data_IF_256382884651
#
_entry.id   IF_256382884651
#
_cell.length_a   1.000
_cell.length_b   1.000
_cell.length_c   1.000
_cell.angle_alpha   90.00
_cell.angle_beta   90.00
_cell.angle_gamma   90.00
#
_symmetry.space_group_name_H-M   'P 1'
#
loop_
_entity.id
_entity.type
_entity.pdbx_description
1 polymer ?
#
# COMPACT_ATOMS: atom_id res chain seq x y z
N UNK A 1 -46.98 -19.82 21.30
CA UNK A 1 -45.25 -18.51 21.66
C UNK A 1 -43.96 -19.05 20.80
N UNK A 2 -43.94 -20.48 20.91
CA UNK A 2 -42.46 -20.86 20.56
C UNK A 2 -42.30 -21.57 19.27
N UNK A 3 -42.81 -21.38 18.32
CA UNK A 3 -42.70 -21.76 16.94
C UNK A 3 -42.43 -20.65 15.80
N UNK A 4 -43.48 -19.57 16.46
CA UNK A 4 -43.55 -18.00 15.81
C UNK A 4 -41.75 -17.43 16.10
N UNK A 5 -41.40 -17.81 17.22
CA UNK A 5 -39.68 -17.35 16.95
C UNK A 5 -38.70 -18.53 16.60
N UNK A 6 -39.02 -19.49 16.59
CA UNK A 6 -38.03 -20.64 15.68
C UNK A 6 -38.16 -19.80 14.33
N UNK A 7 -39.10 -19.72 13.72
CA UNK A 7 -39.14 -19.11 12.39
C UNK A 7 -38.13 -17.99 12.36
N UNK A 8 -38.15 -17.01 13.21
CA UNK A 8 -37.69 -15.55 13.09
C UNK A 8 -36.54 -15.65 12.89
N UNK A 9 -35.50 -16.88 14.20
CA UNK A 9 -34.34 -17.09 14.02
C UNK A 9 -33.70 -18.08 12.48
N UNK A 10 -34.64 -18.72 12.50
CA UNK A 10 -34.18 -19.61 10.90
C UNK A 10 -33.89 -18.43 9.66
N UNK A 11 -34.67 -17.19 9.82
CA UNK A 11 -35.09 -16.38 8.59
C UNK A 11 -33.89 -15.66 9.08
N UNK A 12 -33.28 -15.36 10.55
CA UNK A 12 -32.28 -14.88 10.08
C UNK A 12 -30.57 -15.49 10.16
N UNK A 13 -30.59 -16.63 10.41
CA UNK A 13 -29.74 -17.17 9.84
C UNK A 13 -29.45 -17.57 8.54
N UNK A 14 -30.67 -17.72 7.57
CA UNK A 14 -30.61 -18.37 6.25
C UNK A 14 -30.19 -16.60 5.81
N UNK A 15 -30.78 -15.69 6.24
CA UNK A 15 -30.39 -14.36 4.90
C UNK A 15 -28.73 -13.94 5.65
N UNK A 16 -28.63 -14.54 6.64
CA UNK A 16 -26.73 -14.43 7.32
C UNK A 16 -25.81 -15.09 6.18
N UNK A 17 -26.84 -16.57 5.52
CA UNK A 17 -25.86 -17.00 4.86
C UNK A 17 -25.76 -17.46 3.96
N UNK A 18 -26.82 -16.65 3.38
CA UNK A 18 -26.95 -16.00 2.03
C UNK A 18 -26.51 -14.76 1.57
N UNK A 19 -26.06 -14.23 2.18
CA UNK A 19 -24.92 -12.69 2.42
C UNK A 19 -23.47 -13.48 2.28
N UNK A 20 -23.12 -14.85 2.62
CA UNK A 20 -21.86 -15.19 1.95
C UNK A 20 -22.28 -15.72 0.03
N UNK A 21 -22.19 -14.60 -0.63
CA UNK A 21 -21.68 -14.65 -2.32
C UNK A 21 -20.65 -13.61 -2.03
N UNK A 22 -19.72 -13.91 -1.99
CA UNK A 22 -18.89 -14.77 -3.10
C UNK A 22 -17.62 -15.07 -2.68
N UNK A 23 -16.42 -16.41 -3.46
CA UNK A 23 -15.40 -16.30 -3.16
C UNK A 23 -15.21 -15.54 -4.49
N UNK A 24 -15.27 -14.15 -4.51
CA UNK A 24 -14.99 -13.22 -5.55
C UNK A 24 -13.16 -13.32 -6.12
N UNK A 25 -12.94 -14.16 -6.84
CA UNK A 25 -11.77 -13.80 -7.30
C UNK A 25 -11.30 -12.52 -7.65
N UNK A 26 -10.68 -11.30 -7.16
CA UNK A 26 -10.18 -10.24 -8.41
C UNK A 26 -8.69 -10.75 -8.99
N UNK A 27 -9.09 -10.42 -10.37
CA UNK A 27 -7.83 -10.82 -10.81
C UNK A 27 -7.36 -8.87 -11.45
N UNK A 28 -6.22 -8.71 -11.36
CA UNK A 28 -5.72 -7.12 -11.67
C UNK A 28 -4.47 -7.79 -12.58
N UNK A 29 -4.13 -7.17 -13.94
CA UNK A 29 -3.12 -7.49 -14.41
C UNK A 29 -2.78 -5.87 -14.46
N UNK A 30 -1.25 -5.57 -13.91
CA UNK A 30 -0.26 -4.25 -13.81
C UNK A 30 0.48 -4.44 -15.66
N UNK A 31 0.07 -3.30 -15.86
CA UNK A 31 1.43 -3.11 -17.17
C UNK A 31 2.69 -3.09 -16.60
N UNK A 32 3.79 -3.87 -17.19
CA UNK A 32 5.57 -3.61 -16.55
C UNK A 32 5.63 -2.23 -17.32
N UNK A 33 6.42 -1.62 -16.39
CA UNK A 33 7.13 -0.30 -17.07
C UNK A 33 8.21 -0.82 -18.18
N UNK A 34 8.29 -0.14 -19.37
CA UNK A 34 9.60 -0.40 -20.17
C UNK A 34 10.84 -0.15 -19.63
N UNK A 35 11.34 -0.94 -19.59
CA UNK A 35 12.89 -0.73 -19.02
C UNK A 35 13.05 -1.04 -17.12
N UNK A 36 12.18 -2.18 -16.70
CA UNK A 36 11.62 -2.78 -15.68
C UNK A 36 12.31 -4.09 -15.91
N UNK A 37 12.75 -4.79 -15.07
CA UNK A 37 13.13 -6.38 -14.70
C UNK A 37 11.46 -6.57 -13.96
N UNK A 38 11.54 -6.43 -13.23
CA UNK A 38 10.51 -7.51 -12.06
C UNK A 38 9.70 -6.51 -11.24
N UNK A 39 8.00 -6.89 -11.00
CA UNK A 39 7.35 -5.97 -10.16
C UNK A 39 6.96 -7.07 -9.16
N UNK A 40 7.10 -6.09 -8.14
CA UNK A 40 6.85 -7.23 -6.93
C UNK A 40 6.56 -6.23 -6.25
N UNK A 41 5.12 -6.68 -5.32
CA UNK A 41 4.15 -6.90 -4.15
C UNK A 41 5.27 -6.36 -2.58
N UNK A 42 5.44 -5.17 -1.96
CA UNK A 42 6.44 -5.14 -1.30
C UNK A 42 5.78 -5.06 0.33
N UNK A 43 4.62 -4.27 0.18
CA UNK A 43 3.39 -3.78 1.46
C UNK A 43 2.42 -4.34 0.64
N UNK A 44 1.93 -4.70 1.71
CA UNK A 44 0.06 -5.06 1.72
C UNK A 44 0.27 -4.46 3.05
N UNK A 45 -1.33 -3.44 2.94
CA UNK A 45 -1.62 -2.68 4.15
C UNK A 45 -3.40 -2.93 4.46
N UNK A 46 -3.69 -2.91 5.07
CA UNK A 46 -5.30 -3.30 5.48
C UNK A 46 -6.17 -2.57 6.16
N UNK A 47 -7.14 -1.72 6.07
CA UNK A 47 -8.44 -0.90 6.65
C UNK A 47 -9.44 -1.75 7.71
N UNK A 48 -10.06 -1.27 8.60
CA UNK A 48 -11.09 -1.53 9.15
C UNK A 48 -12.25 -2.19 8.30
N UNK A 49 -12.48 -1.63 7.21
CA UNK A 49 -13.40 -1.71 5.99
C UNK A 49 -13.13 -2.60 4.86
N UNK A 50 -12.13 -3.70 5.79
CA UNK A 50 -11.38 -4.39 4.28
C UNK A 50 -10.55 -3.77 2.59
N UNK A 51 -10.67 -2.15 3.22
CA UNK A 51 -10.15 -1.70 1.95
C UNK A 51 -8.38 -2.43 2.22
N UNK A 52 -8.35 -2.54 0.66
CA UNK A 52 -6.74 -3.13 1.31
C UNK A 52 -5.60 -2.20 -0.01
N UNK A 53 -4.23 -1.91 0.09
CA UNK A 53 -3.23 -0.98 -0.46
C UNK A 53 -2.02 -2.18 -0.32
N UNK A 54 -1.89 -2.09 -1.50
CA UNK A 54 -0.31 -2.95 -1.95
C UNK A 54 0.46 -1.61 -3.04
N UNK A 55 1.54 -1.93 -2.29
CA UNK A 55 2.40 -0.91 -2.60
C UNK A 55 3.49 -1.94 -3.68
N UNK A 56 3.63 -1.02 -4.79
CA UNK A 56 4.50 -1.71 -5.81
C UNK A 56 5.68 -1.54 -6.00
N UNK A 57 6.62 -1.70 -6.32
CA UNK A 57 8.30 -1.97 -6.61
C UNK A 57 8.47 -2.54 -7.63
N UNK A 58 8.79 -1.69 -9.02
CA UNK A 58 9.54 -1.58 -10.05
C UNK A 58 11.01 -1.83 -9.69
N UNK A 59 11.51 -3.02 -10.26
CA UNK A 59 13.19 -3.01 -10.15
C UNK A 59 13.76 -2.45 -11.34
N UNK A 60 15.27 -1.87 -11.38
CA UNK A 60 15.23 -1.18 -12.88
C UNK A 60 16.51 -2.29 -12.94
N UNK A 61 16.45 -2.88 -13.96
CA UNK A 61 17.82 -3.75 -15.01
C UNK A 61 19.01 -3.37 -14.63
N UNK A 62 19.51 -2.32 -14.38
CA UNK A 62 20.72 -1.61 -14.66
C UNK A 62 21.42 -1.08 -13.70
N UNK A 63 20.47 -0.62 -12.46
CA UNK A 63 21.01 0.21 -11.32
C UNK A 63 21.46 -0.95 -9.90
N UNK A 64 22.39 -1.34 -9.25
CA UNK A 64 22.59 -1.45 -8.39
C UNK A 64 21.55 -1.39 -7.24
N UNK A 65 21.24 -2.94 -7.55
CA UNK A 65 19.60 -2.93 -7.06
C UNK A 65 18.42 -1.93 -6.35
N UNK A 66 18.84 -0.39 -6.69
CA UNK A 66 18.05 0.60 -6.60
C UNK A 66 16.27 0.44 -7.66
N UNK A 67 15.61 0.54 -6.97
CA UNK A 67 13.96 0.43 -7.85
C UNK A 67 13.44 1.86 -8.17
N UNK A 68 12.48 1.94 -8.99
CA UNK A 68 11.76 2.77 -9.50
C UNK A 68 11.61 3.97 -8.47
N UNK A 69 11.69 5.27 -8.70
CA UNK A 69 11.65 6.59 -7.91
C UNK A 69 10.99 6.71 -7.59
N UNK A 70 9.25 6.12 -7.81
CA UNK A 70 7.97 6.44 -8.01
C UNK A 70 7.51 5.71 -7.04
N UNK A 71 5.94 6.39 -6.04
CA UNK A 71 5.05 5.83 -5.29
C UNK A 71 4.04 4.90 -6.06
N UNK A 72 4.57 3.85 -5.89
CA UNK A 72 3.35 3.19 -6.72
C UNK A 72 2.37 2.34 -5.91
N UNK A 73 1.06 2.70 -5.64
CA UNK A 73 -0.01 2.21 -4.70
C UNK A 73 -0.88 1.49 -5.52
N UNK A 74 -1.87 -0.25 -5.02
CA UNK A 74 -3.30 -0.19 -5.82
C UNK A 74 -3.81 -0.10 -4.23
N UNK A 75 -5.55 0.91 -4.55
CA UNK A 75 -6.05 0.71 -3.82
C UNK A 75 -7.11 -0.11 -3.80
N UNK A 76 -7.48 -1.39 -3.08
CA UNK A 76 -8.22 -2.37 -3.67
C UNK A 76 -9.31 -2.04 -2.50
N UNK A 77 -10.89 -2.00 -2.77
CA UNK A 77 -11.68 -1.81 -2.22
C UNK A 77 -12.55 -2.62 -1.98
N UNK A 78 -13.69 -3.45 -1.08
CA UNK A 78 -14.65 -4.28 -0.91
C UNK A 78 -15.13 -4.71 -1.91
N UNK A 79 -15.11 -3.80 -2.91
CA UNK A 79 -16.58 -4.23 -3.85
C UNK A 79 -15.70 -4.30 -4.83
N UNK A 80 -14.70 -4.45 -4.66
CA UNK A 80 -13.89 -4.83 -6.04
C UNK A 80 -13.43 -4.07 -7.34
N UNK A 81 -13.68 -2.89 -6.92
CA UNK A 81 -13.13 -1.74 -7.42
C UNK A 81 -11.46 -1.45 -7.07
N UNK A 82 -10.77 -1.23 -7.98
CA UNK A 82 -9.13 -1.00 -7.47
C UNK A 82 -8.51 0.62 -8.12
N UNK A 83 -8.26 1.09 -7.83
CA UNK A 83 -7.91 2.44 -8.10
C UNK A 83 -5.97 2.75 -7.63
N UNK A 84 -5.45 3.15 -8.90
CA UNK A 84 -4.04 3.27 -9.00
C UNK A 84 -3.90 4.73 -8.35
N UNK A 85 -2.38 4.63 -7.26
CA UNK A 85 -2.16 6.07 -6.98
C UNK A 85 -0.37 5.66 -7.41
N UNK A 86 -0.04 6.75 -7.86
CA UNK A 86 1.00 7.05 -8.76
C UNK A 86 1.98 8.36 -8.40
N UNK A 87 2.61 8.58 -7.55
CA UNK A 87 3.40 9.78 -6.89
C UNK A 87 4.94 9.86 -7.68
N UNK A 88 4.96 10.78 -8.76
CA UNK A 88 5.90 10.92 -8.88
C UNK A 88 7.25 11.23 -8.06
N UNK A 89 8.39 11.24 -7.84
CA UNK A 89 9.65 11.67 -7.33
C UNK A 89 9.55 13.12 -6.62
N UNK A 90 9.37 13.49 -8.33
CA UNK A 90 9.15 15.33 -7.99
C UNK A 90 8.22 15.84 -7.29
N UNK A 91 6.93 15.08 -7.49
CA UNK A 91 5.76 15.28 -6.24
C UNK A 91 5.86 14.80 -4.62
N UNK A 92 6.35 13.85 -5.19
CA UNK A 92 6.85 12.91 -3.38
C UNK A 92 7.86 14.14 -2.84
N UNK A 93 8.59 14.85 -3.48
CA UNK A 93 10.44 15.34 -2.99
C UNK A 93 11.37 14.16 -1.98
N UNK A 94 10.63 13.42 -2.41
CA UNK A 94 11.65 11.75 -1.50
C UNK A 94 12.83 12.08 -2.36
N UNK A 95 14.29 11.78 -1.67
CA UNK A 95 15.49 11.71 -2.21
C UNK A 95 15.83 10.66 -2.75
N UNK A 96 15.90 10.46 -3.94
CA UNK A 96 16.24 9.16 -4.97
C UNK A 96 17.20 8.12 -3.70
N UNK A 97 18.04 8.86 -2.84
CA UNK A 97 18.60 7.46 -1.79
C UNK A 97 17.74 6.66 -1.51
N UNK A 98 16.28 6.90 -1.14
CA UNK A 98 15.59 5.99 -0.43
C UNK A 98 14.49 4.78 -1.35
N UNK A 99 15.24 4.99 -2.65
CA UNK A 99 14.80 3.91 -3.18
C UNK A 99 15.61 3.11 -3.66
N UNK A 100 16.99 2.58 -2.83
CA UNK A 100 17.85 2.19 -2.99
C UNK A 100 18.17 0.99 -2.04
N UNK A 101 17.74 -0.06 -1.95
CA UNK A 101 17.56 -0.55 -0.33
C UNK A 101 19.33 -0.59 0.06
N UNK A 102 19.11 -0.74 1.84
CA UNK A 102 20.54 -0.72 2.40
C UNK A 102 21.05 -2.46 2.51
N UNK A 103 21.85 -2.68 2.44
CA UNK A 103 22.52 -3.67 3.04
C UNK A 103 22.97 -3.20 4.60
N UNK A 104 22.11 -4.55 5.44
CA UNK A 104 22.77 -4.12 6.83
C UNK A 104 22.77 -5.61 7.32
N UNK A 105 23.78 -5.65 8.48
CA UNK A 105 23.73 -7.30 8.86
C UNK A 105 22.47 -7.66 9.17
N UNK A 106 21.46 -7.27 9.52
CA UNK A 106 20.17 -8.02 10.16
C UNK A 106 19.45 -8.07 8.60
N UNK A 107 20.12 -7.85 7.30
CA UNK A 107 19.22 -8.03 6.13
C UNK A 107 19.21 -6.95 5.04
N UNK A 108 18.39 -6.68 3.86
CA UNK A 108 18.24 -5.61 3.49
C UNK A 108 17.05 -5.00 3.54
N UNK A 109 17.63 -3.36 4.25
CA UNK A 109 16.35 -2.79 4.81
C UNK A 109 15.87 -1.54 3.21
N UNK A 110 14.33 -1.40 2.97
CA UNK A 110 13.51 -0.82 2.69
C UNK A 110 13.53 0.62 3.39
N UNK A 111 14.44 2.16 3.03
CA UNK A 111 14.04 3.31 3.59
C UNK A 111 12.78 3.53 3.30
N UNK A 112 11.77 3.10 2.20
CA UNK A 112 10.86 3.59 2.79
C UNK A 112 9.71 2.39 2.81
N UNK A 113 9.27 2.84 4.06
CA UNK A 113 7.94 2.23 4.95
C UNK A 113 6.51 2.22 4.21
N UNK A 114 5.83 1.40 4.42
CA UNK A 114 4.05 2.76 4.37
C UNK A 114 3.44 1.41 5.59
N UNK A 115 2.87 2.34 6.31
CA UNK A 115 1.27 1.93 7.59
C UNK A 115 0.24 2.68 7.32
N UNK A 116 -0.84 1.46 7.16
CA UNK A 116 -1.98 1.90 6.96
C UNK A 116 -2.82 2.52 8.44
N UNK A 117 -3.18 3.93 8.34
CA UNK A 117 -3.38 4.87 9.20
C UNK A 117 -5.18 5.30 9.13
N UNK A 118 -6.17 4.61 10.06
CA UNK A 118 -7.58 5.09 9.64
C UNK A 118 -7.82 6.77 11.11
N UNK A 119 -8.47 7.80 10.67
CA UNK A 119 -8.61 8.77 11.35
C UNK A 119 -10.18 8.83 11.13
N UNK A 120 -10.79 9.79 12.11
CA UNK A 120 -12.11 10.23 12.15
C UNK A 120 -11.83 11.39 10.47
N UNK A 121 -10.81 11.77 10.38
CA UNK A 121 -10.80 12.78 8.78
C UNK A 121 -10.67 11.34 7.76
N UNK A 122 -10.76 10.11 7.86
CA UNK A 122 -10.46 9.23 6.52
C UNK A 122 -9.31 8.50 7.27
N UNK A 123 -9.23 7.67 5.71
CA UNK A 123 -7.78 6.82 5.62
C UNK A 123 -6.75 7.47 4.70
N UNK A 124 -5.74 6.91 5.37
CA UNK A 124 -4.29 7.48 5.04
C UNK A 124 -3.15 6.10 4.74
N UNK A 125 -2.18 6.47 3.60
CA UNK A 125 -0.97 5.80 4.01
C UNK A 125 0.14 6.30 4.93
N UNK A 126 0.48 6.07 5.54
CA UNK A 126 1.42 6.98 6.38
C UNK A 126 2.78 6.39 5.56
N UNK A 127 3.65 7.05 5.06
CA UNK A 127 4.79 7.13 4.25
C UNK A 127 6.05 7.75 5.18
N UNK A 128 6.79 6.79 5.59
CA UNK A 128 7.99 6.65 6.44
C UNK A 128 9.28 6.99 5.14
N UNK A 129 10.68 8.09 5.33
CA UNK A 129 11.15 7.80 4.28
C UNK A 129 12.39 8.75 5.00
N UNK A 130 13.89 9.55 4.32
CA UNK A 130 14.82 9.91 5.30
C UNK A 130 15.11 10.68 4.50
N UNK A 131 15.62 11.61 4.81
CA UNK A 131 16.12 13.09 4.42
C UNK A 131 17.37 13.34 5.12
N UNK A 132 18.34 13.73 3.70
CA UNK A 132 19.85 13.38 3.90
C UNK A 132 20.23 15.33 3.79
N UNK A 133 20.51 15.82 4.97
CA UNK A 133 21.08 17.23 4.69
C UNK A 133 22.20 17.12 3.71
N UNK A 134 23.39 16.22 3.72
CA UNK A 134 24.33 15.98 3.56
C UNK A 134 24.25 13.86 3.24
N UNK A 135 24.53 13.83 1.99
CA UNK A 135 24.85 12.49 1.63
C UNK A 135 25.42 11.72 1.60
N UNK A 136 26.79 12.34 2.05
CA UNK A 136 27.75 12.23 2.26
C UNK A 136 27.93 11.30 4.10
N UNK A 137 27.29 12.68 4.89
CA UNK A 137 27.48 12.51 6.22
C UNK A 137 26.15 11.97 6.80
N UNK A 138 26.32 10.69 7.23
CA UNK A 138 25.13 10.26 7.89
C UNK A 138 24.41 10.23 8.74
N UNK A 139 25.20 11.75 10.07
CA UNK A 139 25.23 12.49 11.24
C UNK A 139 24.22 13.19 10.79
N UNK A 140 23.52 13.39 9.20
CA UNK A 140 22.51 14.63 9.05
C UNK A 140 21.44 14.40 8.37
N UNK A 141 20.85 12.65 8.69
CA UNK A 141 20.16 12.13 8.33
C UNK A 141 19.14 11.64 9.01
N UNK A 142 17.62 12.24 8.96
CA UNK A 142 16.74 12.46 9.87
C UNK A 142 15.33 11.35 9.29
N UNK A 143 14.55 11.39 9.63
CA UNK A 143 13.68 10.52 9.73
C UNK A 143 12.37 11.40 9.25
N UNK A 144 11.35 11.59 7.87
CA UNK A 144 10.46 12.14 7.81
C UNK A 144 9.22 11.01 7.62
N UNK A 145 8.09 11.95 7.42
CA UNK A 145 7.00 11.07 7.22
C UNK A 145 6.01 11.61 6.33
N UNK A 146 5.42 11.72 5.35
CA UNK A 146 4.16 12.40 4.37
C UNK A 146 2.87 11.51 4.53
N UNK A 147 1.45 12.01 4.78
CA UNK A 147 0.80 11.08 4.60
C UNK A 147 -0.32 11.51 3.04
N UNK A 148 -0.67 9.86 2.43
CA UNK A 148 -1.00 9.96 1.41
C UNK A 148 -2.83 9.78 1.42
N UNK A 149 -3.58 10.42 0.90
CA UNK A 149 -5.58 9.95 1.11
C UNK A 149 -5.14 9.04 0.05
N UNK A 150 -6.23 8.07 0.20
CA UNK A 150 -6.62 7.08 -0.63
C UNK A 150 -6.69 7.20 -2.55
N UNK A 151 -6.88 8.60 -2.18
CA UNK A 151 -6.87 9.67 -3.84
C UNK A 151 -5.83 10.07 -4.38
N UNK A 152 -4.62 9.78 -3.37
CA UNK A 152 -3.07 10.19 -3.74
C UNK A 152 -3.01 11.33 -3.93
N UNK A 153 -3.77 12.15 -2.74
CA UNK A 153 -3.19 13.40 -2.20
C UNK A 153 -2.53 13.48 -1.40
N UNK A 154 -1.33 14.31 -1.24
CA UNK A 154 -0.63 14.22 0.28
C UNK A 154 -0.56 15.65 0.98
N UNK A 155 -0.58 15.29 2.53
CA UNK A 155 -1.03 16.07 3.25
C UNK A 155 0.14 16.65 3.97
#
# INVERSE_FOLDING_TARGET
MKLKHLSIFLSIILFTTLLVTSNSVITYTEEVITGSDTLEVNDILTYEDNTIVLRLIYMLLSYNDCKETNLSFRVIYPNGTIEPINISRDKSGIQPLNFCPVNSPVGYLDPITSFAIETTKGKFILVTYTVAGDIKNSSTYNDYTMLIDLYGNIH
#
